data_IF_436974141034
#
_entry.id   IF_436974141034
#
_cell.length_a   1.000
_cell.length_b   1.000
_cell.length_c   1.000
_cell.angle_alpha   90.00
_cell.angle_beta   90.00
_cell.angle_gamma   90.00
#
_symmetry.space_group_name_H-M   'P 1'
#
loop_
_entity.id
_entity.type
_entity.pdbx_description
1 polymer ?
#
# COMPACT_ATOMS: atom_id res chain seq x y z
N UNK A 1 -13.04 -14.69 -3.31
CA UNK A 1 -11.83 -13.61 -3.14
C UNK A 1 -10.97 -14.09 -2.06
N UNK A 2 -9.91 -14.94 -1.50
CA UNK A 2 -9.31 -15.04 -0.51
C UNK A 2 -9.26 -14.49 0.78
N UNK A 3 -10.25 -14.71 2.08
CA UNK A 3 -10.46 -13.89 3.00
C UNK A 3 -8.88 -12.99 3.88
N UNK A 4 -7.70 -13.87 3.77
CA UNK A 4 -6.78 -13.23 3.96
C UNK A 4 -7.04 -11.40 3.35
N UNK A 5 -6.49 -11.94 2.12
CA UNK A 5 -6.49 -10.86 0.91
C UNK A 5 -7.78 -9.83 1.01
N UNK A 6 -8.59 -10.00 1.52
CA UNK A 6 -9.50 -8.82 2.12
C UNK A 6 -9.37 -8.09 3.39
N UNK A 7 -8.81 -8.58 4.37
CA UNK A 7 -8.45 -8.10 5.53
C UNK A 7 -7.12 -7.20 5.15
N UNK A 8 -6.21 -7.46 4.34
CA UNK A 8 -4.58 -7.12 4.12
C UNK A 8 -5.09 -5.41 3.45
N UNK A 9 -6.07 -6.13 2.75
CA UNK A 9 -6.50 -4.19 1.69
C UNK A 9 -7.00 -3.63 2.77
N UNK A 10 -7.87 -4.13 3.78
CA UNK A 10 -8.80 -3.36 4.41
C UNK A 10 -8.29 -2.66 5.89
N UNK A 11 -6.87 -3.07 6.50
CA UNK A 11 -5.74 -3.12 7.01
C UNK A 11 -4.94 -2.11 6.40
N UNK A 12 -4.51 -2.16 5.41
CA UNK A 12 -3.30 -1.13 4.42
C UNK A 12 -4.66 0.45 4.17
N UNK A 13 -6.00 0.31 3.98
CA UNK A 13 -6.52 0.95 3.59
C UNK A 13 -7.08 2.06 4.55
N UNK A 14 -7.24 1.14 6.00
CA UNK A 14 -7.34 1.95 7.23
C UNK A 14 -6.15 1.99 7.65
N UNK A 15 -5.09 1.75 7.58
CA UNK A 15 -3.67 2.36 8.19
C UNK A 15 -3.43 3.83 7.28
N UNK A 16 -3.99 3.52 5.85
CA UNK A 16 -3.56 5.07 4.86
C UNK A 16 -4.54 6.40 5.82
N UNK A 17 -5.53 6.13 6.13
CA UNK A 17 -7.05 6.98 6.77
C UNK A 17 -6.32 7.09 8.27
N UNK A 18 -5.67 6.50 8.82
CA UNK A 18 -4.97 6.97 10.11
C UNK A 18 -4.08 8.07 10.03
N UNK A 19 -2.97 7.30 8.93
CA UNK A 19 -1.32 8.12 8.82
C UNK A 19 -2.32 9.71 8.23
N UNK A 20 -3.06 9.65 7.47
CA UNK A 20 -3.44 11.26 6.51
C UNK A 20 -4.25 11.66 7.33
N UNK A 21 -4.72 11.39 8.75
CA UNK A 21 -5.60 11.47 9.28
C UNK A 21 -4.44 12.92 10.57
N UNK A 22 -3.38 11.60 10.90
CA UNK A 22 -2.57 11.77 12.19
C UNK A 22 -1.27 12.81 10.74
N UNK A 23 -1.15 12.88 9.97
CA UNK A 23 -0.30 14.05 8.84
C UNK A 23 -1.32 15.61 8.54
N UNK A 24 -2.31 15.30 8.83
CA UNK A 24 -3.28 16.27 8.51
C UNK A 24 -3.85 17.25 9.99
N UNK A 25 -3.30 16.53 11.25
CA UNK A 25 -3.66 17.59 12.18
C UNK A 25 -5.30 17.25 12.68
N UNK A 26 -6.22 15.99 11.78
CA UNK A 26 -7.26 15.54 11.73
C UNK A 26 -7.42 14.93 13.32
N UNK A 27 -6.42 13.68 13.17
CA UNK A 27 -6.36 12.77 14.55
C UNK A 27 -5.44 13.22 15.47
N UNK A 28 -5.51 13.07 16.40
CA UNK A 28 -4.06 13.57 17.33
C UNK A 28 -4.42 12.14 18.79
N UNK A 29 -3.37 10.95 18.05
CA UNK A 29 -3.01 10.24 19.11
C UNK A 29 -2.48 10.50 20.26
N UNK A 30 -1.97 11.42 20.37
CA UNK A 30 -0.78 12.34 21.60
C UNK A 30 -1.69 12.30 22.82
N UNK A 31 -3.06 12.63 22.44
CA UNK A 31 -4.57 12.19 23.16
C UNK A 31 -4.71 10.86 23.94
N UNK A 32 -4.27 9.86 23.39
CA UNK A 32 -4.27 8.44 23.99
C UNK A 32 -2.60 8.05 24.81
N UNK A 33 -1.97 8.69 24.24
CA UNK A 33 -0.39 8.25 24.28
C UNK A 33 0.53 9.13 23.47
N UNK A 34 1.86 10.24 24.48
CA UNK A 34 2.73 10.68 23.72
C UNK A 34 3.65 10.88 22.12
N UNK A 35 3.86 9.06 22.33
CA UNK A 35 4.76 8.85 21.00
C UNK A 35 3.88 8.62 19.91
N UNK A 36 2.25 8.18 19.68
CA UNK A 36 1.92 6.85 18.49
C UNK A 36 1.62 8.30 17.74
N UNK A 37 1.60 9.58 17.75
CA UNK A 37 1.51 10.52 16.37
C UNK A 37 3.16 9.88 15.54
N UNK A 38 4.12 10.05 16.64
CA UNK A 38 5.25 10.09 16.01
C UNK A 38 5.63 8.53 15.36
N UNK A 39 4.86 7.78 16.29
CA UNK A 39 5.53 5.99 15.67
C UNK A 39 4.29 6.58 13.83
N UNK A 40 2.84 6.75 14.09
CA UNK A 40 2.04 6.42 13.11
C UNK A 40 2.80 6.94 12.06
N UNK A 41 3.58 8.54 11.88
CA UNK A 41 3.71 9.26 11.13
C UNK A 41 4.91 8.28 10.55
N UNK A 42 5.87 7.98 11.41
CA UNK A 42 7.49 7.03 11.16
C UNK A 42 6.89 6.43 10.24
N UNK A 43 6.04 5.33 11.05
CA UNK A 43 5.30 4.30 9.68
C UNK A 43 4.76 4.39 8.35
N UNK A 44 4.41 5.72 8.07
CA UNK A 44 3.47 5.61 7.31
C UNK A 44 4.82 6.39 6.12
N UNK A 45 5.36 7.18 6.27
CA UNK A 45 6.71 7.21 5.32
C UNK A 45 7.56 6.47 5.28
N UNK A 46 7.75 5.23 6.25
CA UNK A 46 8.89 3.56 5.59
C UNK A 46 7.60 3.25 4.73
N UNK A 47 6.40 3.11 5.08
CA UNK A 47 5.73 2.08 3.97
C UNK A 47 5.04 2.99 2.71
N UNK A 48 5.30 4.18 2.94
CA UNK A 48 4.92 5.06 1.67
C UNK A 48 6.52 4.89 0.35
N UNK A 49 7.35 4.79 1.07
CA UNK A 49 8.79 4.64 0.06
C UNK A 49 8.95 3.22 0.17
N UNK A 50 8.68 2.36 0.83
CA UNK A 50 8.01 0.96 0.43
C UNK A 50 7.47 0.83 -0.79
N UNK A 51 6.38 1.12 -0.76
CA UNK A 51 5.59 1.16 -1.92
C UNK A 51 5.82 2.02 -3.79
N UNK A 52 6.36 3.45 -3.00
CA UNK A 52 7.19 3.83 -4.12
C UNK A 52 8.12 2.90 -5.33
N UNK A 53 8.68 2.01 -3.93
CA UNK A 53 9.73 1.27 -4.57
C UNK A 53 9.77 0.06 -5.21
N UNK A 54 8.56 -0.49 -4.97
CA UNK A 54 7.22 -1.67 -5.01
C UNK A 54 6.55 -1.36 -6.55
N UNK A 55 5.91 0.07 -7.08
CA UNK A 55 5.94 0.61 -8.30
C UNK A 55 6.88 1.02 -9.55
N UNK A 56 8.20 1.12 -8.66
CA UNK A 56 9.45 1.12 -9.60
C UNK A 56 9.81 -0.15 -10.09
N UNK A 57 9.71 -1.50 -9.07
CA UNK A 57 10.14 -2.63 -9.48
C UNK A 57 9.13 -3.35 -10.34
N UNK A 58 8.00 -2.99 -10.46
CA UNK A 58 6.68 -3.74 -11.19
C UNK A 58 7.18 -2.14 -12.28
N UNK A 59 7.00 -1.08 -12.76
CA UNK A 59 7.34 -0.47 -14.13
C UNK A 59 8.54 -1.01 -14.87
N UNK A 60 9.37 -1.33 -14.38
CA UNK A 60 10.94 -1.94 -14.68
C UNK A 60 10.47 -3.29 -15.25
N UNK A 61 9.85 -4.29 -14.31
CA UNK A 61 9.20 -5.61 -15.24
C UNK A 61 8.29 -5.69 -16.22
N UNK A 62 7.01 -4.67 -16.12
CA UNK A 62 6.61 -4.53 -17.14
C UNK A 62 6.43 -4.59 -18.28
N UNK A 63 7.85 -4.34 -18.70
CA UNK A 63 8.05 -4.81 -20.67
C UNK A 63 8.28 -6.16 -20.85
N UNK A 64 8.73 -6.90 -19.81
CA UNK A 64 8.80 -8.20 -19.56
C UNK A 64 7.27 -8.85 -19.70
N UNK A 65 6.21 -8.43 -19.52
CA UNK A 65 5.17 -8.72 -18.98
C UNK A 65 3.96 -8.43 -19.78
N UNK A 66 3.53 -7.84 -20.48
CA UNK A 66 2.88 -7.14 -21.59
C UNK A 66 2.19 -5.98 -21.32
N UNK A 67 3.11 -4.90 -20.83
CA UNK A 67 3.12 -3.47 -20.81
C UNK A 67 2.66 -3.15 -19.36
N UNK A 68 2.75 -1.59 -19.66
CA UNK A 68 2.54 -0.83 -17.75
C UNK A 68 1.37 -0.86 -18.35
N UNK A 69 0.61 -0.89 -16.89
CA UNK A 69 -0.81 -0.92 -17.05
C UNK A 69 -0.82 0.60 -15.21
N UNK A 70 -1.70 1.55 -15.77
CA UNK A 70 -1.85 2.35 -14.90
C UNK A 70 -2.32 2.01 -13.46
N UNK A 71 -3.24 1.12 -13.80
CA UNK A 71 -4.49 0.73 -12.87
C UNK A 71 -3.46 -0.15 -12.21
N UNK A 72 -2.47 -1.48 -12.17
CA UNK A 72 -1.87 -2.33 -11.53
C UNK A 72 -0.87 -1.52 -10.49
N UNK A 73 -0.15 -0.62 -11.11
CA UNK A 73 0.83 0.21 -10.98
C UNK A 73 -0.13 0.69 -9.50
N UNK A 74 -1.32 1.16 -9.45
CA UNK A 74 -2.32 1.78 -8.21
C UNK A 74 -2.14 1.05 -7.30
N UNK A 75 -2.95 0.23 -7.51
CA UNK A 75 -3.06 -0.97 -6.91
C UNK A 75 -1.90 -1.64 -6.03
N UNK A 76 -0.08 -1.84 -6.54
CA UNK A 76 0.40 -2.41 -6.25
C UNK A 76 1.02 -0.43 -5.21
N UNK A 77 0.79 1.01 -5.41
CA UNK A 77 1.06 1.68 -5.44
C UNK A 77 0.31 2.17 -3.77
N UNK A 78 -1.30 1.62 -3.49
CA UNK A 78 -1.97 1.50 -2.72
C UNK A 78 -2.12 0.22 -1.51
N UNK A 79 -1.98 -0.45 -2.25
CA UNK A 79 -1.91 -1.77 -1.30
C UNK A 79 -0.83 -2.86 -1.23
N UNK A 80 0.24 -2.31 -2.00
CA UNK A 80 1.88 -3.19 -1.90
C UNK A 80 1.99 -4.43 -2.69
N UNK A 81 2.64 -4.56 -3.12
CA UNK A 81 2.80 -6.12 -4.35
C UNK A 81 2.49 -7.25 -3.44
N UNK A 82 2.30 -7.37 -2.38
CA UNK A 82 1.78 -8.67 -1.49
C UNK A 82 0.64 -8.92 -2.01
N UNK A 83 -0.27 -7.88 -2.64
CA UNK A 83 -2.03 -8.12 -2.64
C UNK A 83 -2.16 -8.65 -4.43
N UNK A 84 -1.14 -8.90 -4.95
CA UNK A 84 -1.04 -9.72 -6.00
C UNK A 84 -0.26 -10.75 -5.83
N UNK A 85 -0.96 -11.47 -4.80
CA UNK A 85 -0.62 -13.15 -4.68
C UNK A 85 -1.91 -13.96 -4.90
N UNK A 86 -2.46 -14.27 -6.17
CA UNK A 86 -1.38 -14.46 -7.72
C UNK A 86 -1.97 -12.83 -8.42
N UNK A 87 -1.07 -12.35 -9.02
CA UNK A 87 -1.33 -11.78 -10.39
C UNK A 87 -1.89 -13.54 -10.85
N UNK A 88 -3.31 -13.82 -11.03
CA UNK A 88 -3.62 -14.71 -12.01
C UNK A 88 -3.06 -14.37 -13.23
N UNK A 89 -1.79 -14.00 -13.69
CA UNK A 89 -1.57 -14.11 -14.90
C UNK A 89 -2.79 -15.09 -15.41
N UNK A 90 -3.90 -14.36 -15.95
CA UNK A 90 -4.76 -15.02 -16.89
C UNK A 90 -4.04 -15.30 -17.93
N UNK A 91 -4.00 -17.31 -17.98
CA UNK A 91 -3.73 -18.60 -18.58
C UNK A 91 -4.68 -17.62 -20.11
N UNK A 92 -3.68 -16.99 -21.04
CA UNK A 92 -4.50 -16.34 -22.19
C UNK A 92 -3.35 -17.10 -23.23
N UNK A 93 -3.76 -17.89 -23.12
CA UNK A 93 -3.27 -18.90 -24.58
C UNK A 93 -3.10 -18.03 -25.92
#
# INVERSE_FOLDING_TARGET
MNLVNNISKASTAAFWLLWLGVLSGIVQLVNLHPSLDGIVLTLGWVILGIHILEVAIYSFRAGDRGGFKIADAAQVFVFGVFHLIPVSFSDKK
#
